data_IF_596962804442
#
_entry.id   IF_596962804442
#
_cell.length_a   1.000
_cell.length_b   1.000
_cell.length_c   1.000
_cell.angle_alpha   90.00
_cell.angle_beta   90.00
_cell.angle_gamma   90.00
#
_symmetry.space_group_name_H-M   'P 1'
#
loop_
_entity.id
_entity.type
_entity.pdbx_description
1 polymer ?
#
# COMPACT_ATOMS: atom_id res chain seq x y z
N UNK A 1 -48.06 31.02 15.70
CA UNK A 1 -47.04 30.04 14.93
C UNK A 1 -47.19 28.79 16.40
N UNK A 2 -46.85 27.87 16.16
CA UNK A 2 -47.04 26.49 16.99
C UNK A 2 -45.53 26.35 17.26
N UNK A 3 -45.14 26.28 18.62
CA UNK A 3 -43.16 26.53 19.27
C UNK A 3 -42.74 24.96 18.86
N UNK A 4 -42.90 24.35 18.18
CA UNK A 4 -42.10 23.23 17.42
C UNK A 4 -41.09 24.27 17.06
N UNK A 5 -39.68 23.02 17.24
CA UNK A 5 -38.46 23.43 16.90
C UNK A 5 -38.43 23.50 15.16
N UNK A 6 -38.10 24.39 14.48
CA UNK A 6 -37.19 24.37 13.03
C UNK A 6 -36.70 22.89 12.59
N UNK A 7 -35.88 22.58 13.19
CA UNK A 7 -35.40 20.95 13.01
C UNK A 7 -36.51 20.14 13.11
N UNK A 8 -37.46 20.04 13.75
CA UNK A 8 -38.46 19.14 14.05
C UNK A 8 -39.56 19.24 12.91
N UNK A 9 -39.95 20.20 12.39
CA UNK A 9 -40.64 20.47 11.15
C UNK A 9 -39.67 20.33 10.09
N UNK A 10 -38.86 20.14 9.76
CA UNK A 10 -37.86 19.80 8.29
C UNK A 10 -37.73 18.65 8.96
N UNK A 11 -37.35 17.53 9.88
CA UNK A 11 -37.56 16.19 10.03
C UNK A 11 -38.95 15.41 9.35
N UNK A 12 -40.14 15.93 10.08
CA UNK A 12 -41.53 16.05 9.59
C UNK A 12 -41.27 16.10 8.36
N UNK A 13 -41.02 17.72 7.74
CA UNK A 13 -41.85 17.40 6.30
C UNK A 13 -40.58 16.56 5.04
N UNK A 14 -39.67 16.54 5.54
CA UNK A 14 -38.73 15.59 4.57
C UNK A 14 -39.42 14.03 5.04
N UNK A 15 -39.42 13.36 6.20
CA UNK A 15 -40.47 12.48 6.14
C UNK A 15 -41.76 12.15 5.31
N UNK A 16 -42.70 13.19 5.48
CA UNK A 16 -44.08 13.00 5.02
C UNK A 16 -43.55 13.10 3.44
N UNK A 17 -42.92 14.63 2.78
CA UNK A 17 -42.56 14.64 1.43
C UNK A 17 -41.31 14.34 0.39
N UNK A 18 -40.55 13.47 1.10
CA UNK A 18 -39.34 12.92 0.76
C UNK A 18 -38.66 13.77 -0.48
N UNK A 19 -38.31 14.93 0.06
CA UNK A 19 -37.80 16.34 -0.32
C UNK A 19 -36.63 16.38 -0.39
N UNK A 20 -35.73 15.99 0.36
CA UNK A 20 -34.47 15.79 0.37
C UNK A 20 -34.14 14.33 0.49
N UNK A 21 -33.75 13.79 -0.33
CA UNK A 21 -32.73 12.16 -0.52
C UNK A 21 -31.21 12.73 -0.33
N UNK A 22 -30.88 11.73 0.43
CA UNK A 22 -29.96 11.42 0.33
C UNK A 22 -28.53 11.23 -0.38
N UNK A 23 -27.69 12.53 -0.87
CA UNK A 23 -27.03 12.68 -2.20
C UNK A 23 -26.02 11.34 -1.99
N UNK A 24 -26.39 10.84 -3.97
CA UNK A 24 -25.15 9.84 -3.93
C UNK A 24 -23.87 10.13 -3.78
N UNK A 25 -22.95 9.70 -3.02
CA UNK A 25 -21.09 9.99 -2.71
C UNK A 25 -20.41 9.87 -4.11
N UNK A 26 -20.43 9.39 -4.68
CA UNK A 26 -19.77 9.23 -6.04
C UNK A 26 -20.49 10.30 -6.84
N UNK A 27 -21.71 10.85 -6.93
CA UNK A 27 -22.08 11.74 -7.96
C UNK A 27 -21.46 13.01 -7.03
N UNK A 28 -21.72 13.02 -5.90
CA UNK A 28 -20.98 14.43 -5.20
C UNK A 28 -19.61 14.24 -5.43
N UNK A 29 -18.70 13.07 -5.20
CA UNK A 29 -17.41 13.21 -5.87
C UNK A 29 -17.19 13.32 -7.09
N UNK A 30 -17.67 13.27 -8.06
CA UNK A 30 -17.82 13.39 -9.91
C UNK A 30 -17.72 15.38 -9.83
N UNK A 31 -18.75 15.95 -8.81
CA UNK A 31 -19.01 17.18 -9.28
C UNK A 31 -18.19 18.30 -8.41
N UNK A 32 -18.09 17.91 -7.03
CA UNK A 32 -16.72 18.38 -6.22
C UNK A 32 -15.60 18.05 -6.06
N UNK A 33 -14.96 17.08 -6.15
CA UNK A 33 -13.97 16.15 -6.11
C UNK A 33 -12.71 16.62 -7.06
N UNK A 34 -11.61 16.55 -6.94
CA UNK A 34 -10.59 16.73 -7.35
C UNK A 34 -10.21 15.99 -8.77
N UNK A 35 -10.82 16.77 -9.80
CA UNK A 35 -10.21 15.79 -11.10
C UNK A 35 -8.43 15.43 -11.65
N UNK A 36 -8.22 14.01 -11.62
CA UNK A 36 -7.26 13.55 -12.35
C UNK A 36 -7.09 12.78 -13.19
N UNK A 37 -6.47 13.38 -14.72
CA UNK A 37 -6.41 12.28 -15.96
C UNK A 37 -5.23 11.49 -15.18
N UNK A 38 -5.68 10.79 -15.56
CA UNK A 38 -4.49 9.33 -15.11
C UNK A 38 -5.01 8.09 -16.42
N UNK A 39 -3.41 7.20 -16.41
CA UNK A 39 -3.53 6.25 -16.84
C UNK A 39 -3.82 4.86 -16.00
N UNK A 40 -4.96 3.99 -16.15
CA UNK A 40 -4.68 2.98 -15.30
C UNK A 40 -3.59 2.35 -15.91
N UNK A 41 -2.98 1.44 -14.63
CA UNK A 41 -2.41 0.05 -14.67
C UNK A 41 -3.09 -1.13 -14.14
N UNK A 42 -2.38 -2.23 -14.30
CA UNK A 42 -2.83 -3.60 -14.12
C UNK A 42 -3.13 -3.46 -12.63
N UNK A 43 -2.89 -2.73 -11.98
CA UNK A 43 -3.20 -2.83 -10.32
C UNK A 43 -4.50 -2.41 -9.66
N UNK A 44 -4.57 -0.80 -10.66
CA UNK A 44 -5.75 0.12 -10.87
C UNK A 44 -5.12 1.48 -11.06
N UNK A 45 -5.81 2.88 -10.69
CA UNK A 45 -5.75 3.96 -10.47
C UNK A 45 -4.18 4.48 -9.60
N UNK A 46 -3.27 4.95 -9.72
CA UNK A 46 -2.35 5.81 -8.94
C UNK A 46 -2.92 7.11 -9.10
N UNK A 47 -3.41 7.74 -7.61
CA UNK A 47 -3.24 8.99 -7.86
C UNK A 47 -2.46 10.06 -6.91
N UNK A 48 -2.02 11.21 -7.40
CA UNK A 48 -1.04 11.65 -6.53
C UNK A 48 0.41 11.13 -6.12
N UNK A 49 0.58 10.37 -7.17
CA UNK A 49 1.56 9.24 -7.39
C UNK A 49 1.97 8.27 -5.72
N UNK A 50 0.95 8.44 -5.30
CA UNK A 50 1.27 7.80 -3.62
C UNK A 50 -0.16 7.14 -3.08
N UNK A 51 -0.96 7.16 -3.61
CA UNK A 51 -2.61 6.98 -3.31
C UNK A 51 -2.89 5.58 -4.46
N UNK A 52 -2.77 4.33 -3.72
CA UNK A 52 -3.62 3.47 -4.96
C UNK A 52 -4.71 2.92 -4.71
N UNK A 53 -5.48 3.13 -5.86
CA UNK A 53 -7.22 2.47 -6.08
C UNK A 53 -8.01 1.78 -6.61
N UNK A 54 -7.86 0.61 -6.18
CA UNK A 54 -8.46 -0.48 -7.16
C UNK A 54 -10.22 -0.89 -6.81
N UNK A 55 -10.43 -1.70 -7.46
CA UNK A 55 -12.03 -2.36 -7.69
C UNK A 55 -12.21 -3.01 -8.86
N UNK A 56 -12.98 -4.22 -8.11
CA UNK A 56 -13.00 -5.32 -9.39
C UNK A 56 -14.14 -5.18 -10.17
N UNK A 57 -15.29 -4.00 -10.17
CA UNK A 57 -15.94 -3.33 -11.30
C UNK A 57 -15.12 -2.80 -12.28
N UNK A 58 -13.98 -1.91 -11.27
CA UNK A 58 -13.45 -1.23 -12.30
C UNK A 58 -12.46 -1.63 -13.20
N UNK A 59 -11.86 -2.72 -12.40
CA UNK A 59 -11.01 -3.52 -13.43
C UNK A 59 -11.59 -4.53 -14.62
N UNK A 60 -12.40 -5.12 -14.41
CA UNK A 60 -13.33 -5.55 -15.93
C UNK A 60 -13.98 -4.33 -16.70
N UNK A 61 -14.40 -3.04 -16.22
CA UNK A 61 -14.86 -2.16 -17.26
C UNK A 61 -12.91 -1.78 -17.72
N UNK A 62 -12.22 -2.10 -17.07
CA UNK A 62 -10.97 -1.51 -18.08
C UNK A 62 -10.34 -2.49 -18.85
N UNK A 63 -10.44 -3.85 -18.71
CA UNK A 63 -10.34 -4.68 -19.82
C UNK A 63 -11.14 -3.91 -21.22
N UNK A 64 -12.43 -3.47 -20.92
CA UNK A 64 -12.86 -2.91 -22.62
C UNK A 64 -12.66 -1.57 -22.83
N UNK A 65 -12.08 -1.15 -21.95
CA UNK A 65 -11.68 0.87 -22.19
C UNK A 65 -10.08 0.51 -22.09
N UNK A 66 -9.49 1.48 -23.25
CA UNK A 66 -7.63 1.61 -23.52
C UNK A 66 -7.83 2.95 -23.46
N UNK A 67 -7.27 3.83 -22.49
CA UNK A 67 -6.99 5.13 -22.43
C UNK A 67 -6.76 5.84 -21.26
N UNK A 68 -7.16 6.67 -21.13
CA UNK A 68 -7.06 7.76 -19.59
C UNK A 68 -8.39 7.97 -19.38
N UNK A 69 -8.08 7.58 -17.88
CA UNK A 69 -9.56 7.54 -17.12
C UNK A 69 -9.39 9.02 -16.16
N UNK A 70 -10.54 9.45 -15.64
CA UNK A 70 -10.55 10.64 -15.37
C UNK A 70 -10.90 10.32 -13.54
N UNK A 71 -10.49 9.93 -12.65
CA UNK A 71 -10.61 9.86 -11.05
C UNK A 71 -10.30 11.08 -10.64
N UNK A 72 -12.16 11.19 -9.86
CA UNK A 72 -12.39 12.10 -8.58
C UNK A 72 -11.89 11.69 -7.22
N UNK A 73 -11.45 12.50 -6.62
CA UNK A 73 -10.86 12.21 -5.07
C UNK A 73 -11.96 13.52 -4.26
N UNK A 74 -12.06 13.02 -2.97
CA UNK A 74 -12.62 13.75 -2.09
C UNK A 74 -11.20 14.59 -0.82
N UNK A 75 -10.74 15.65 -1.10
CA UNK A 75 -9.85 16.12 -0.69
C UNK A 75 -10.12 16.21 1.40
N UNK A 76 -10.68 15.93 1.49
CA UNK A 76 -11.14 15.76 2.98
C UNK A 76 -11.47 14.10 3.36
N UNK A 77 -11.54 13.32 2.22
CA UNK A 77 -11.62 11.84 2.81
C UNK A 77 -11.14 11.08 1.58
N UNK A 78 -9.91 10.75 2.07
CA UNK A 78 -9.01 9.71 1.16
C UNK A 78 -9.40 8.14 0.91
N UNK A 79 -10.12 8.18 1.40
CA UNK A 79 -11.10 6.58 1.86
C UNK A 79 -11.57 5.77 0.21
N UNK A 80 -11.69 6.55 -0.41
CA UNK A 80 -12.87 6.48 -2.06
C UNK A 80 -12.68 7.16 -2.71
N UNK A 81 -12.39 7.09 -4.07
CA UNK A 81 -11.82 7.46 -5.40
C UNK A 81 -13.39 7.11 -6.05
N UNK A 82 -14.06 8.06 -7.33
CA UNK A 82 -14.67 7.88 -8.05
C UNK A 82 -13.95 7.56 -9.51
N UNK A 83 -14.18 6.92 -10.38
CA UNK A 83 -13.88 6.74 -11.69
C UNK A 83 -14.23 7.21 -12.79
N UNK A 84 -14.42 7.85 -13.67
CA UNK A 84 -15.11 8.17 -14.78
C UNK A 84 -14.60 7.87 -16.29
N UNK A 85 -14.68 6.97 -17.31
CA UNK A 85 -14.28 6.66 -18.28
C UNK A 85 -14.60 7.83 -19.28
N UNK A 86 -13.84 7.80 -20.01
CA UNK A 86 -14.16 8.57 -21.14
C UNK A 86 -15.12 8.39 -22.31
N UNK A 87 -16.35 7.85 -22.60
CA UNK A 87 -17.45 7.28 -22.78
C UNK A 87 -18.76 6.56 -22.08
N UNK A 88 -18.14 6.44 -20.87
CA UNK A 88 -19.14 5.66 -20.09
C UNK A 88 -19.59 6.61 -18.84
N UNK A 89 -21.50 6.87 -18.77
CA UNK A 89 -21.37 7.99 -18.05
C UNK A 89 -21.79 7.03 -16.86
N UNK A 90 -21.30 5.81 -16.27
CA UNK A 90 -21.51 5.04 -14.98
C UNK A 90 -20.05 5.48 -14.73
N UNK A 91 -20.22 6.25 -12.96
CA UNK A 91 -19.12 6.26 -12.03
C UNK A 91 -18.59 5.18 -11.44
N UNK A 92 -17.64 4.24 -11.54
CA UNK A 92 -16.89 3.08 -10.67
C UNK A 92 -16.30 3.79 -9.12
N UNK A 93 -16.67 3.11 -8.42
CA UNK A 93 -16.16 3.41 -6.67
C UNK A 93 -14.99 2.85 -6.58
N UNK A 94 -13.91 2.96 -6.21
CA UNK A 94 -12.61 2.46 -6.17
C UNK A 94 -12.17 2.78 -4.59
N UNK A 95 -11.84 1.80 -3.89
CA UNK A 95 -11.33 1.25 -2.55
C UNK A 95 -9.96 2.00 -2.51
N UNK A 96 -9.19 2.49 -1.62
CA UNK A 96 -8.41 2.69 -1.30
C UNK A 96 -7.12 1.50 -0.98
N UNK A 97 -6.36 1.33 -1.43
CA UNK A 97 -5.68 -0.37 -1.16
C UNK A 97 -4.73 0.12 0.17
N UNK A 98 -4.63 1.00 0.28
CA UNK A 98 -3.38 0.68 1.72
C UNK A 98 -4.39 1.86 2.81
N UNK A 99 -4.26 1.10 3.72
CA UNK A 99 -5.19 1.63 5.01
C UNK A 99 -4.69 2.25 5.69
N UNK A 100 -3.35 2.87 5.50
CA UNK A 100 -2.27 3.74 6.46
C UNK A 100 -3.02 5.21 5.83
N UNK A 101 -3.65 5.40 5.18
CA UNK A 101 -4.27 7.02 4.50
C UNK A 101 -5.75 7.01 4.49
N UNK A 102 -6.36 6.10 5.17
CA UNK A 102 -7.68 5.91 5.52
C UNK A 102 -7.92 6.84 6.37
N UNK A 103 -9.19 7.92 6.30
CA UNK A 103 -9.50 8.63 7.01
C UNK A 103 -8.57 10.57 6.93
N UNK A 104 -7.66 10.17 6.09
CA UNK A 104 -6.38 10.68 6.07
C UNK A 104 -7.26 12.17 5.33
N UNK A 105 -6.99 13.41 5.90
CA UNK A 105 -7.05 14.25 4.62
C UNK A 105 -6.09 14.53 3.73
N UNK A 106 -6.14 15.06 2.16
CA UNK A 106 -4.89 15.09 1.58
C UNK A 106 -4.06 15.89 2.14
N UNK A 107 -3.89 17.13 2.76
CA UNK A 107 -3.15 17.92 3.16
C UNK A 107 -2.50 17.20 4.52
N UNK A 108 -3.22 16.43 5.22
CA UNK A 108 -2.43 15.62 5.91
C UNK A 108 -1.60 14.49 5.97
N UNK A 109 -1.91 13.85 4.31
CA UNK A 109 -1.73 12.56 3.51
C UNK A 109 -0.24 13.60 3.45
N UNK A 110 -0.02 14.18 2.93
CA UNK A 110 1.17 15.32 2.17
C UNK A 110 2.26 15.59 3.05
N UNK A 111 1.41 16.12 4.64
CA UNK A 111 2.80 16.10 5.21
C UNK A 111 3.26 14.99 6.31
N UNK A 112 2.74 14.25 6.44
CA UNK A 112 2.65 12.78 7.02
C UNK A 112 3.71 12.16 6.15
N UNK A 113 3.77 12.46 4.29
CA UNK A 113 4.84 12.03 3.81
C UNK A 113 6.07 12.94 3.71
N UNK A 114 5.90 13.65 3.97
CA UNK A 114 6.90 15.05 3.99
C UNK A 114 7.58 14.93 5.19
N UNK A 115 7.00 14.42 6.26
CA UNK A 115 8.06 14.09 7.71
C UNK A 115 8.33 12.84 7.44
N UNK A 116 8.20 11.58 7.03
CA UNK A 116 8.16 10.40 6.84
C UNK A 116 9.96 10.32 5.50
N UNK A 117 9.44 11.27 4.79
CA UNK A 117 10.76 11.46 4.19
C UNK A 117 11.86 12.33 4.71
N UNK A 118 11.75 13.51 6.02
CA UNK A 118 12.49 14.17 6.64
C UNK A 118 13.33 13.00 7.59
N UNK A 119 12.88 11.83 8.19
CA UNK A 119 13.26 10.99 9.02
C UNK A 119 13.84 9.97 8.05
N UNK A 120 13.95 9.51 6.57
CA UNK A 120 14.80 8.51 5.85
C UNK A 120 14.43 8.96 4.46
N UNK A 121 15.60 9.94 4.62
CA UNK A 121 15.80 10.09 2.88
C UNK A 121 16.49 9.24 2.26
N UNK A 122 17.16 8.35 2.46
CA UNK A 122 18.05 7.18 1.61
C UNK A 122 16.29 6.13 1.29
N UNK A 123 15.34 6.13 1.99
CA UNK A 123 15.07 5.00 0.80
C UNK A 123 13.69 5.41 0.19
N UNK A 124 14.09 4.41 -0.75
CA UNK A 124 13.58 4.68 -1.83
C UNK A 124 12.28 3.74 -1.98
N UNK A 125 11.94 2.79 -0.74
CA UNK A 125 10.97 2.10 -0.66
C UNK A 125 10.65 2.44 0.67
N UNK A 126 8.94 2.81 0.69
CA UNK A 126 7.92 2.90 1.49
C UNK A 126 7.22 2.24 1.93
N UNK A 127 7.86 1.78 3.56
CA UNK A 127 6.71 0.47 3.81
C UNK A 127 5.55 0.90 4.72
N UNK A 128 4.53 0.27 4.67
CA UNK A 128 3.26 0.61 5.75
C UNK A 128 3.45 0.73 6.90
N UNK A 129 3.72 -0.25 7.59
CA UNK A 129 4.28 -0.13 9.06
C UNK A 129 5.07 1.09 9.97
N UNK A 130 5.89 1.60 8.96
CA UNK A 130 6.72 2.49 9.02
C UNK A 130 6.34 3.65 9.01
N UNK A 131 5.12 3.95 8.42
CA UNK A 131 4.28 5.28 7.86
C UNK A 131 3.16 5.28 8.98
N UNK A 132 2.81 4.00 9.40
CA UNK A 132 1.43 4.11 10.39
C UNK A 132 2.02 3.96 11.84
N UNK A 133 3.10 4.33 12.10
CA UNK A 133 4.05 4.63 13.33
C UNK A 133 4.39 5.63 13.42
N UNK A 134 4.65 6.36 12.10
CA UNK A 134 4.64 8.33 12.34
C UNK A 134 3.87 9.11 12.27
N UNK A 135 2.22 8.25 11.88
CA UNK A 135 0.83 8.83 11.66
C UNK A 135 0.56 8.74 13.30
N UNK A 136 0.60 7.42 13.90
CA UNK A 136 0.55 7.58 15.48
C UNK A 136 1.41 8.32 16.58
N UNK A 137 2.59 8.51 16.21
CA UNK A 137 3.57 9.50 17.02
C UNK A 137 2.49 10.69 16.78
N UNK A 138 2.14 11.31 15.63
CA UNK A 138 1.90 12.53 14.80
C UNK A 138 0.43 12.91 15.35
N UNK A 139 -0.67 12.31 15.48
CA UNK A 139 -1.36 12.26 16.27
C UNK A 139 -1.40 11.98 17.45
N UNK A 140 -0.23 11.87 18.80
CA UNK A 140 -0.27 11.94 19.44
C UNK A 140 0.41 13.42 19.79
N UNK A 141 1.12 13.88 19.40
CA UNK A 141 1.86 15.36 19.07
C UNK A 141 0.67 16.27 18.96
N UNK A 142 -0.30 15.94 18.00
CA UNK A 142 -1.67 16.61 17.97
C UNK A 142 -2.29 16.96 18.67
N UNK A 143 -2.92 15.87 19.45
CA UNK A 143 -3.29 15.39 21.20
C UNK A 143 -2.60 16.59 21.97
N UNK A 144 -1.42 16.81 21.57
CA UNK A 144 -0.12 17.50 22.85
C UNK A 144 -0.87 18.99 22.29
N UNK A 145 -0.48 19.29 20.86
CA UNK A 145 -0.21 20.43 20.64
C UNK A 145 -2.08 21.26 20.56
N UNK A 146 -2.44 20.48 20.21
CA UNK A 146 -4.14 20.57 20.08
C UNK A 146 -4.65 21.72 21.59
N UNK A 147 -4.18 21.16 22.25
CA UNK A 147 -4.24 21.78 23.79
C UNK A 147 -3.29 22.87 23.32
N UNK A 148 -2.22 23.25 23.13
CA UNK A 148 -1.17 24.67 22.88
C UNK A 148 -1.57 25.62 22.17
N UNK A 149 -2.22 25.37 21.37
CA UNK A 149 -2.28 26.35 19.91
C UNK A 149 -1.30 26.04 18.71
N UNK A 150 -1.81 25.67 17.12
CA UNK A 150 -1.86 25.87 15.96
C UNK A 150 -2.14 24.50 15.25
N UNK A 151 -3.13 24.68 14.94
CA UNK A 151 -3.52 23.59 13.65
C UNK A 151 -2.70 23.91 12.66
N UNK A 152 -2.29 22.81 11.89
CA UNK A 152 -1.62 23.50 10.44
C UNK A 152 -2.88 23.76 9.86
N UNK A 153 -2.46 24.61 8.23
CA UNK A 153 -3.53 25.03 7.70
C UNK A 153 -4.59 23.61 6.69
N UNK A 154 -5.26 23.60 7.13
CA UNK A 154 -6.26 22.48 6.75
C UNK A 154 -6.46 22.78 5.28
N UNK A 155 -6.28 24.03 4.39
CA UNK A 155 -6.55 23.72 2.88
C UNK A 155 -5.78 24.11 2.27
N UNK A 156 -5.55 23.00 1.09
CA UNK A 156 -4.57 23.09 0.20
C UNK A 156 -4.97 23.27 -1.23
N UNK A 157 -4.21 23.99 -2.31
CA UNK A 157 -5.16 23.97 -3.24
C UNK A 157 -4.35 22.96 -4.45
N UNK A 158 -5.32 21.78 -4.91
CA UNK A 158 -5.41 21.11 -6.13
C UNK A 158 -3.57 21.04 -6.83
N UNK A 159 -3.62 22.49 -7.47
CA UNK A 159 -2.07 22.53 -8.40
C UNK A 159 -0.85 22.46 -7.06
N UNK A 160 -1.27 22.98 -5.81
CA UNK A 160 -0.02 22.85 -4.59
C UNK A 160 0.21 21.45 -4.48
N UNK A 161 -0.43 20.71 -3.97
CA UNK A 161 -1.06 19.07 -3.31
C UNK A 161 -0.06 18.23 -5.03
N UNK A 162 -0.65 18.97 -6.29
CA UNK A 162 0.16 17.85 -7.32
C UNK A 162 1.58 18.14 -7.48
N UNK A 163 1.89 19.52 -7.13
CA UNK A 163 3.56 19.53 -7.17
C UNK A 163 4.22 19.32 -5.93
N UNK A 164 3.74 19.27 -4.87
CA UNK A 164 4.48 18.56 -3.46
C UNK A 164 3.98 17.23 -3.83
N UNK A 165 3.07 16.09 -4.29
CA UNK A 165 3.11 14.89 -4.32
C UNK A 165 4.21 14.52 -5.31
N UNK A 166 4.45 15.22 -6.59
CA UNK A 166 5.51 14.77 -7.27
C UNK A 166 7.27 15.24 -6.81
N UNK A 167 7.15 15.77 -5.69
CA UNK A 167 8.34 16.40 -5.47
C UNK A 167 8.57 15.27 -4.10
N UNK A 168 7.81 14.89 -3.83
CA UNK A 168 7.82 13.36 -2.82
C UNK A 168 7.90 12.37 -3.81
N UNK A 169 7.15 11.86 -4.37
CA UNK A 169 6.82 10.38 -4.65
C UNK A 169 8.05 10.34 -6.41
N UNK A 170 8.84 11.39 -6.65
CA UNK A 170 9.41 11.51 -8.16
C UNK A 170 10.63 9.93 -7.71
N UNK A 171 11.09 9.88 -6.66
CA UNK A 171 12.15 8.76 -6.30
C UNK A 171 11.85 7.53 -5.45
N UNK A 172 10.43 7.60 -4.92
CA UNK A 172 10.17 6.31 -4.11
C UNK A 172 8.85 5.56 -4.30
N UNK A 173 8.45 4.21 -4.32
CA UNK A 173 7.69 3.29 -4.48
C UNK A 173 6.71 3.10 -2.90
N UNK A 174 5.61 2.79 -2.48
CA UNK A 174 5.34 2.25 -1.66
C UNK A 174 4.72 0.82 -1.62
N UNK A 175 5.28 0.37 -0.70
CA UNK A 175 5.47 -1.17 -0.61
C UNK A 175 4.29 -1.39 0.25
N UNK A 176 3.32 -2.21 -0.04
CA UNK A 176 1.87 -2.62 0.76
C UNK A 176 2.86 -3.98 1.64
N UNK A 177 3.12 -3.74 3.19
CA UNK A 177 3.02 -4.70 3.97
C UNK A 177 1.88 -5.74 4.05
N UNK A 178 2.05 -6.67 2.94
CA UNK A 178 1.82 -8.30 3.12
C UNK A 178 1.63 -9.09 4.25
N UNK A 179 1.18 -9.33 5.24
CA UNK A 179 1.56 -10.05 6.03
C UNK A 179 1.03 -11.55 5.68
N UNK A 180 1.84 -12.46 5.67
CA UNK A 180 2.09 -13.60 4.96
C UNK A 180 0.87 -14.25 5.99
N UNK A 181 0.24 -15.54 5.25
CA UNK A 181 -0.91 -15.97 5.92
C UNK A 181 -0.21 -17.11 6.62
N UNK A 182 0.50 -17.37 6.73
CA UNK A 182 1.43 -18.81 7.18
C UNK A 182 2.05 -17.80 8.47
N UNK A 183 2.22 -16.71 8.76
CA UNK A 183 2.64 -16.49 10.00
C UNK A 183 1.79 -15.86 11.07
N UNK A 184 2.36 -16.79 11.90
CA UNK A 184 1.77 -16.35 13.53
C UNK A 184 2.16 -14.80 13.92
N UNK A 185 0.82 -14.55 14.89
CA UNK A 185 1.41 -13.03 15.40
C UNK A 185 2.69 -12.84 16.68
N UNK A 186 3.60 -12.26 16.20
CA UNK A 186 4.25 -12.39 17.71
C UNK A 186 3.96 -12.16 19.11
N UNK A 187 4.38 -13.52 19.53
CA UNK A 187 3.82 -13.47 20.96
C UNK A 187 2.52 -14.91 21.10
N UNK A 188 2.14 -15.39 19.76
CA UNK A 188 1.27 -16.39 19.99
C UNK A 188 1.79 -17.71 19.51
N UNK A 189 3.13 -18.16 19.83
CA UNK A 189 3.81 -19.19 19.00
C UNK A 189 3.55 -20.03 20.50
N UNK A 190 3.09 -19.69 21.84
CA UNK A 190 3.22 -20.27 23.37
C UNK A 190 1.72 -20.63 23.73
N UNK A 191 0.41 -19.85 22.44
CA UNK A 191 -0.74 -20.21 22.45
C UNK A 191 -1.09 -21.24 21.46
N UNK A 192 -1.09 -22.80 22.34
CA UNK A 192 -1.17 -23.81 21.66
C UNK A 192 -3.03 -23.76 21.24
N UNK A 193 -3.05 -23.32 20.20
CA UNK A 193 -4.26 -23.15 19.10
C UNK A 193 -4.05 -24.41 18.02
N UNK A 194 -4.66 -25.54 18.73
CA UNK A 194 -4.58 -26.93 17.95
C UNK A 194 -5.30 -26.33 16.27
N UNK A 195 -4.70 -26.25 15.74
CA UNK A 195 -4.82 -26.06 13.81
C UNK A 195 -4.80 -27.22 13.31
N UNK A 196 -5.03 -27.85 12.09
CA UNK A 196 -5.15 -28.91 11.56
C UNK A 196 -3.70 -29.27 10.72
N UNK A 197 -3.05 -30.18 11.90
CA UNK A 197 -1.48 -30.75 11.68
C UNK A 197 -0.99 -30.59 12.80
N UNK A 198 -1.65 -29.90 13.84
CA UNK A 198 -0.58 -30.49 15.43
C UNK A 198 -0.74 -30.81 16.15
N UNK A 199 -0.42 -32.48 16.12
CA UNK A 199 -0.31 -33.59 17.10
C UNK A 199 0.20 -33.68 18.60
N UNK A 200 -0.77 -33.54 19.34
CA UNK A 200 -0.68 -33.17 21.00
C UNK A 200 0.46 -34.12 21.28
N UNK A 201 1.99 -34.25 21.99
CA UNK A 201 2.88 -34.79 22.09
C UNK A 201 2.54 -35.18 23.57
N UNK A 202 1.79 -36.19 23.92
CA UNK A 202 0.93 -36.28 25.54
C UNK A 202 0.40 -37.11 25.52
N UNK A 203 0.25 -38.59 24.51
CA UNK A 203 -0.96 -39.55 24.92
C UNK A 203 0.57 -41.00 24.72
N UNK A 204 0.06 -41.56 26.07
CA UNK A 204 1.11 -42.56 26.28
C UNK A 204 1.20 -43.82 25.47
N UNK A 205 2.08 -43.70 24.87
CA UNK A 205 2.88 -45.03 24.41
C UNK A 205 4.57 -44.81 24.44
N UNK A 206 4.74 -45.50 25.75
CA UNK A 206 6.50 -45.66 26.23
C UNK A 206 6.82 -46.46 24.79
N UNK A 207 8.03 -45.81 24.41
CA UNK A 207 9.10 -46.21 23.69
C UNK A 207 9.99 -46.62 24.13
N UNK A 208 10.29 -47.85 25.14
CA UNK A 208 11.25 -48.69 25.97
C UNK A 208 12.15 -48.82 25.01
N UNK A 209 13.18 -48.07 25.07
CA UNK A 209 14.85 -48.16 24.31
C UNK A 209 15.69 -48.08 25.64
N UNK A 210 16.30 -49.36 25.74
CA UNK A 210 17.21 -49.52 26.72
C UNK A 210 18.84 -49.11 26.15
N UNK A 211 19.39 -48.64 26.34
CA UNK A 211 20.88 -47.79 26.33
C UNK A 211 21.50 -48.87 25.88
N UNK A 212 21.94 -48.91 24.81
CA UNK A 212 22.83 -49.56 23.43
C UNK A 212 24.10 -48.61 23.42
N UNK A 213 25.43 -48.94 23.63
CA UNK A 213 26.63 -48.13 23.42
C UNK A 213 26.92 -47.73 22.12
N UNK A 214 27.79 -47.09 22.41
CA UNK A 214 28.18 -46.10 21.18
C UNK A 214 29.04 -46.54 19.78
N UNK A 215 28.22 -46.95 19.09
CA UNK A 215 28.62 -47.97 17.58
C UNK A 215 28.48 -46.98 16.39
N UNK A 216 29.80 -46.29 16.00
CA UNK A 216 30.58 -46.08 14.45
C UNK A 216 29.36 -44.98 13.87
N UNK A 217 30.36 -44.10 13.42
CA UNK A 217 29.41 -43.09 12.42
C UNK A 217 29.37 -43.65 11.28
N UNK A 218 28.29 -43.27 10.55
CA UNK A 218 27.98 -43.92 8.76
C UNK A 218 28.67 -42.98 7.90
N UNK A 219 29.64 -43.23 6.92
CA UNK A 219 30.78 -43.16 6.16
C UNK A 219 30.19 -42.19 5.27
N UNK A 220 30.63 -41.27 4.47
CA UNK A 220 30.21 -40.76 3.15
C UNK A 220 31.13 -42.38 1.98
N UNK A 221 30.60 -42.45 1.22
CA UNK A 221 30.66 -43.32 -0.01
C UNK A 221 31.41 -42.35 -0.93
N UNK A 222 32.45 -42.08 -0.68
CA UNK A 222 33.42 -41.49 -2.16
C UNK A 222 34.27 -43.57 -2.74
N UNK A 223 33.45 -43.48 -4.58
CA UNK A 223 34.41 -44.22 -5.27
C UNK A 223 34.44 -43.88 -6.96
N UNK A 224 35.24 -43.05 -7.18
CA UNK A 224 36.61 -43.30 -8.18
C UNK A 224 36.15 -44.21 -9.10
N UNK A 225 36.79 -44.13 -10.39
CA UNK A 225 37.72 -43.84 -11.20
C UNK A 225 37.62 -43.77 -12.56
N UNK A 226 38.39 -43.08 -13.32
CA UNK A 226 38.70 -42.53 -14.78
C UNK A 226 39.41 -43.53 -15.30
N UNK A 227 39.90 -43.64 -16.79
CA UNK A 227 40.18 -42.40 -17.76
C UNK A 227 39.80 -42.81 -18.90
N UNK A 228 39.70 -41.48 -20.15
CA UNK A 228 40.56 -41.44 -21.64
C UNK A 228 40.99 -40.01 -21.89
N UNK A 229 41.57 -39.50 -22.17
CA UNK A 229 42.04 -38.03 -22.45
C UNK A 229 42.08 -37.58 -24.28
N UNK A 230 42.04 -36.14 -23.98
CA UNK A 230 42.93 -35.68 -24.69
C UNK A 230 42.59 -33.85 -24.95
N UNK A 231 43.70 -33.37 -24.75
CA UNK A 231 44.29 -31.87 -25.43
C UNK A 231 43.38 -30.52 -25.04
N UNK A 232 43.74 -29.85 -23.71
CA UNK A 232 44.41 -28.28 -23.89
C UNK A 232 45.61 -28.22 -25.07
N UNK A 233 45.13 -26.53 -25.09
CA UNK A 233 45.69 -25.81 -24.58
C UNK A 233 45.18 -24.21 -24.70
N UNK A 234 45.29 -23.36 -24.23
CA UNK A 234 45.65 -22.55 -23.03
C UNK A 234 44.95 -21.56 -22.88
N UNK A 235 44.98 -20.52 -22.12
CA UNK A 235 45.08 -19.43 -21.57
C UNK A 235 44.81 -18.03 -22.03
N UNK A 236 43.87 -16.65 -21.87
CA UNK A 236 43.95 -15.98 -20.23
C UNK A 236 42.68 -15.30 -20.69
N UNK A 237 42.34 -14.63 -19.06
CA UNK A 237 41.43 -13.81 -19.00
C UNK A 237 42.17 -12.17 -19.21
N UNK A 238 40.78 -11.45 -19.31
CA UNK A 238 41.64 -10.14 -19.56
C UNK A 238 40.32 -9.21 -18.49
N UNK A 239 41.13 -8.71 -18.00
CA UNK A 239 40.55 -7.44 -16.99
C UNK A 239 39.91 -6.44 -17.27
N UNK A 240 39.02 -5.69 -16.47
CA UNK A 240 38.13 -4.46 -16.62
C UNK A 240 39.24 -3.10 -16.75
N UNK A 241 38.96 -2.47 -17.14
CA UNK A 241 39.67 -0.60 -17.32
C UNK A 241 38.96 -0.18 -18.36
N UNK A 242 38.58 1.22 -17.95
CA UNK A 242 37.56 2.51 -18.38
C UNK A 242 38.60 2.87 -19.49
N UNK A 243 37.98 4.09 -20.33
CA UNK A 243 37.51 4.36 -21.41
C UNK A 243 38.40 4.57 -22.16
N UNK A 244 38.27 4.91 -23.62
CA UNK A 244 39.30 5.64 -24.81
C UNK A 244 38.78 6.85 -24.90
N UNK A 245 39.17 8.17 -25.00
CA UNK A 245 38.60 9.66 -25.29
C UNK A 245 39.96 9.21 -26.09
N UNK A 246 40.10 9.97 -27.43
CA UNK A 246 40.64 10.37 -28.65
C UNK A 246 39.80 10.20 -30.10
N UNK A 247 39.38 11.14 -30.79
CA UNK A 247 40.47 12.13 -31.62
C UNK A 247 40.32 11.66 -32.85
N UNK A 248 40.23 11.64 -34.19
CA UNK A 248 40.03 12.77 -34.64
C UNK A 248 39.78 12.82 -36.17
N UNK A 249 38.82 13.38 -36.97
CA UNK A 249 39.09 14.10 -38.31
C UNK A 249 38.25 12.71 -39.09
N UNK A 250 37.08 13.63 -39.61
CA UNK A 250 36.96 14.21 -40.86
C UNK A 250 35.78 14.51 -41.34
#
# INVERSE_FOLDING_TARGET
MSGRRPAEVYQELNETRETFRLLDEDLRRVHLGWPFKLQPNDEGVRVLEGLFYSSDKFQAAREHHQGKVTVYIDPDDLSFATAVFPRDPEPYRLALQTTVFADLTVSEFLELMTQYRRENPELTTLYEDRIAKVRLERQDQLKKIGVERRLPRSYVNVGEARKKAKSLFASSRLVTTHVPIDTVAPGTLATAISGPGILPLGGASLIDHEPAEPSSMPTIPTKNSKPKAENLPSETPVRLGRPAEKGELS
#
